data_IF_965249676320
#
_entry.id   IF_965249676320
#
_cell.length_a   1.000
_cell.length_b   1.000
_cell.length_c   1.000
_cell.angle_alpha   90.00
_cell.angle_beta   90.00
_cell.angle_gamma   90.00
#
_symmetry.space_group_name_H-M   'P 1'
#
loop_
_entity.id
_entity.type
_entity.pdbx_description
1 polymer ?
#
# COMPACT_ATOMS: atom_id res chain seq x y z
N UNK A 1 36.80 22.50 -11.98
CA UNK A 1 36.71 20.89 -11.12
C UNK A 1 34.84 21.08 -10.87
N UNK A 2 33.88 20.57 -11.17
CA UNK A 2 32.64 20.30 -11.05
C UNK A 2 31.96 20.68 -9.17
N UNK A 3 30.96 21.16 -9.01
CA UNK A 3 30.67 20.76 -7.17
C UNK A 3 29.60 20.02 -7.16
N UNK A 4 29.84 19.09 -6.74
CA UNK A 4 28.81 18.14 -6.39
C UNK A 4 26.82 19.03 -5.88
N UNK A 5 26.17 18.49 -6.64
CA UNK A 5 24.77 19.76 -5.75
C UNK A 5 23.90 18.68 -4.70
N UNK A 6 24.81 17.46 -3.75
CA UNK A 6 24.17 17.09 -3.13
C UNK A 6 25.22 18.02 -2.16
N UNK A 7 26.63 17.36 -1.74
CA UNK A 7 27.63 17.53 -0.51
C UNK A 7 28.23 18.87 -0.93
N UNK A 8 28.12 19.75 -1.48
CA UNK A 8 29.13 20.97 -2.03
C UNK A 8 30.64 20.77 -2.15
N UNK A 9 31.16 19.11 -2.39
CA UNK A 9 32.03 19.25 -2.76
C UNK A 9 32.73 19.18 -3.93
N UNK A 10 33.48 19.91 -4.24
CA UNK A 10 34.66 19.11 -5.49
C UNK A 10 34.60 18.34 -5.91
N UNK A 11 34.40 17.42 -7.21
CA UNK A 11 35.30 15.99 -7.49
C UNK A 11 35.63 16.10 -9.15
N UNK A 12 36.56 15.11 -8.84
CA UNK A 12 37.84 15.13 -10.66
C UNK A 12 36.74 14.44 -12.19
N UNK A 13 37.08 15.28 -12.54
CA UNK A 13 36.23 15.31 -13.86
C UNK A 13 36.47 13.84 -14.76
N UNK A 14 37.85 13.19 -13.91
CA UNK A 14 38.27 11.93 -15.01
C UNK A 14 38.79 11.42 -13.69
N UNK A 15 38.15 9.60 -13.71
CA UNK A 15 38.80 8.68 -12.64
C UNK A 15 38.79 7.71 -13.26
N UNK A 16 39.44 7.02 -12.51
CA UNK A 16 39.31 5.34 -12.95
C UNK A 16 38.42 4.83 -12.29
N UNK A 17 38.10 4.07 -12.63
CA UNK A 17 36.59 2.97 -12.26
C UNK A 17 36.52 1.66 -13.56
N UNK A 18 36.81 0.10 -12.34
CA UNK A 18 36.98 -0.80 -12.73
C UNK A 18 38.23 -0.80 -14.03
N UNK A 19 39.28 -0.41 -13.90
CA UNK A 19 40.14 -0.13 -14.84
C UNK A 19 40.15 0.38 -15.91
N UNK A 20 39.57 1.65 -16.25
CA UNK A 20 38.98 2.23 -17.21
C UNK A 20 38.78 3.47 -16.89
N UNK A 21 39.50 4.94 -17.53
CA UNK A 21 39.43 6.50 -17.19
C UNK A 21 38.31 6.64 -17.88
N UNK A 22 37.47 7.32 -16.98
CA UNK A 22 35.68 7.93 -16.84
C UNK A 22 35.81 9.13 -16.68
N UNK A 23 35.29 9.81 -18.12
CA UNK A 23 34.83 11.00 -18.00
C UNK A 23 33.69 11.29 -16.71
N UNK A 24 33.68 12.03 -15.78
CA UNK A 24 32.59 12.52 -14.90
C UNK A 24 31.81 13.32 -15.06
N UNK A 25 32.99 14.65 -16.06
CA UNK A 25 32.66 15.86 -15.88
C UNK A 25 31.11 16.50 -15.92
N UNK A 26 30.44 15.88 -16.91
CA UNK A 26 28.95 16.38 -17.08
C UNK A 26 27.45 15.79 -15.50
N UNK A 27 28.58 15.29 -14.50
CA UNK A 27 27.74 14.56 -13.64
C UNK A 27 27.33 16.00 -12.79
N UNK A 28 26.14 15.36 -12.14
CA UNK A 28 25.86 16.37 -10.86
C UNK A 28 26.04 16.32 -9.66
N UNK A 29 26.45 15.04 -9.29
CA UNK A 29 26.63 14.61 -8.17
C UNK A 29 27.90 14.05 -7.85
N UNK A 30 28.88 13.65 -7.55
CA UNK A 30 30.15 13.09 -7.21
C UNK A 30 30.09 11.66 -6.71
N UNK A 31 31.22 10.98 -6.76
CA UNK A 31 30.74 9.38 -6.78
C UNK A 31 30.06 8.97 -5.51
N UNK A 32 30.52 9.56 -4.52
CA UNK A 32 30.10 9.29 -3.10
C UNK A 32 28.23 9.50 -2.91
N UNK A 33 28.09 10.70 -3.89
CA UNK A 33 26.38 10.63 -3.52
C UNK A 33 25.53 10.60 -4.34
N UNK A 34 26.28 9.60 -5.59
CA UNK A 34 25.98 8.51 -6.60
C UNK A 34 26.93 8.02 -7.52
N UNK A 35 27.08 6.59 -6.92
CA UNK A 35 28.25 5.38 -7.45
C UNK A 35 27.80 6.20 -9.47
N UNK A 36 28.59 4.88 -9.64
CA UNK A 36 28.86 4.44 -10.86
C UNK A 36 27.92 3.73 -11.15
N UNK A 37 27.19 4.06 -12.06
CA UNK A 37 26.39 3.19 -13.02
C UNK A 37 25.16 3.37 -12.32
N UNK A 38 24.57 3.91 -11.25
CA UNK A 38 23.23 4.72 -10.91
C UNK A 38 23.18 5.97 -11.65
N UNK A 39 21.59 6.15 -11.42
CA UNK A 39 21.10 7.59 -12.55
C UNK A 39 22.01 8.33 -11.90
N UNK A 40 22.77 9.62 -12.62
CA UNK A 40 23.08 10.99 -12.26
C UNK A 40 22.39 11.85 -11.80
N UNK A 41 21.41 11.25 -12.07
CA UNK A 41 19.68 12.71 -11.63
C UNK A 41 19.05 12.20 -10.46
N UNK A 42 19.50 11.18 -9.37
CA UNK A 42 19.01 11.05 -8.01
C UNK A 42 20.23 11.01 -7.42
N UNK A 43 19.74 11.16 -6.07
CA UNK A 43 20.62 11.22 -5.01
C UNK A 43 20.18 10.33 -4.56
N UNK A 44 21.48 9.68 -3.49
CA UNK A 44 21.20 8.56 -3.36
C UNK A 44 21.00 8.38 -1.92
N UNK A 45 21.68 9.54 -1.24
CA UNK A 45 21.69 9.80 0.21
C UNK A 45 20.00 10.43 0.33
N UNK A 46 18.99 10.62 -0.81
CA UNK A 46 17.44 10.56 -0.12
C UNK A 46 16.81 9.68 -0.49
N UNK A 47 17.24 8.81 -1.24
CA UNK A 47 16.78 7.46 -2.01
C UNK A 47 15.98 6.71 -0.74
N UNK A 48 16.08 6.81 0.35
CA UNK A 48 15.31 6.20 2.21
C UNK A 48 15.01 7.17 3.13
N UNK A 49 14.04 7.63 2.65
CA UNK A 49 13.88 8.80 3.36
C UNK A 49 12.10 8.85 3.73
N UNK A 50 11.32 8.63 4.38
CA UNK A 50 9.92 8.66 4.54
C UNK A 50 9.49 9.58 4.38
N UNK A 51 8.72 9.77 3.39
CA UNK A 51 8.12 11.03 3.33
C UNK A 51 6.68 11.32 4.15
N UNK A 52 6.33 10.56 5.08
CA UNK A 52 5.05 10.10 6.28
C UNK A 52 5.75 10.71 7.57
N UNK A 53 6.96 10.00 8.09
CA UNK A 53 7.68 10.10 9.04
C UNK A 53 9.13 10.69 9.08
N UNK A 54 9.81 10.82 7.74
CA UNK A 54 10.97 11.18 7.80
C UNK A 54 12.71 10.21 8.18
N UNK A 55 11.62 9.07 8.46
CA UNK A 55 12.82 7.67 9.00
C UNK A 55 13.49 7.53 7.62
N UNK A 56 14.99 7.51 7.95
CA UNK A 56 15.98 6.84 6.99
C UNK A 56 16.82 5.58 6.82
N UNK A 57 17.22 5.10 6.28
CA UNK A 57 18.13 3.73 6.27
C UNK A 57 17.24 2.47 5.15
N UNK A 58 18.23 2.00 5.06
CA UNK A 58 17.08 0.94 3.45
C UNK A 58 16.78 -0.01 3.94
N UNK A 59 17.23 -0.46 5.30
CA UNK A 59 16.53 -1.82 6.17
C UNK A 59 15.05 -1.31 6.55
N UNK A 60 14.87 -0.39 6.91
CA UNK A 60 13.71 0.17 6.95
C UNK A 60 12.36 0.23 5.88
N UNK A 61 12.97 -0.08 4.70
CA UNK A 61 12.02 0.16 3.56
C UNK A 61 11.84 -0.93 2.44
N UNK A 62 10.71 -1.51 1.50
CA UNK A 62 11.36 -2.81 0.54
C UNK A 62 12.21 -2.30 -0.20
N UNK A 63 12.22 -3.51 -0.89
CA UNK A 63 13.74 -3.27 -1.95
C UNK A 63 12.85 -2.64 -3.22
N UNK A 64 11.54 -2.48 -3.44
CA UNK A 64 11.21 -1.76 -4.67
C UNK A 64 10.08 -0.11 -4.28
N UNK A 65 10.22 -0.28 -2.59
CA UNK A 65 9.39 1.11 -2.45
C UNK A 65 10.29 1.89 -1.35
N UNK A 66 11.08 3.19 -1.80
CA UNK A 66 11.85 4.29 -1.02
C UNK A 66 11.53 5.41 -0.64
N UNK A 67 10.13 5.43 -0.99
CA UNK A 67 9.39 6.59 -0.68
C UNK A 67 8.86 6.63 0.47
N UNK A 68 8.20 5.31 1.53
CA UNK A 68 7.34 5.03 2.39
C UNK A 68 7.82 3.96 3.21
N UNK A 69 8.20 4.00 4.15
CA UNK A 69 8.91 2.92 5.28
C UNK A 69 7.77 1.75 5.38
N UNK A 70 8.26 1.19 5.79
CA UNK A 70 7.11 -0.46 6.29
C UNK A 70 6.45 -0.39 6.94
N UNK A 71 6.84 0.43 7.77
CA UNK A 71 5.66 1.01 9.47
C UNK A 71 4.71 2.15 9.10
N UNK A 72 4.95 2.91 8.34
CA UNK A 72 4.03 3.75 7.61
C UNK A 72 3.36 3.02 6.48
N UNK A 73 3.36 2.39 5.89
CA UNK A 73 2.84 1.32 4.69
C UNK A 73 1.89 0.20 5.38
N UNK A 74 2.37 -0.11 6.54
CA UNK A 74 1.18 -1.25 7.52
C UNK A 74 0.35 -0.18 8.23
N UNK A 75 0.75 1.22 8.25
CA UNK A 75 -0.80 1.73 9.03
C UNK A 75 -1.36 1.84 7.90
N UNK A 76 -0.77 2.75 7.01
CA UNK A 76 -1.92 2.87 5.62
C UNK A 76 -2.62 1.91 5.48
N UNK A 77 -2.56 0.77 4.77
CA UNK A 77 -2.51 -0.84 4.15
C UNK A 77 -4.21 -0.55 5.78
N UNK A 78 -3.21 -0.96 7.08
CA UNK A 78 -4.45 -1.09 8.28
C UNK A 78 -5.99 0.17 8.54
N UNK A 79 -5.12 1.48 8.31
CA UNK A 79 -5.93 2.26 7.77
C UNK A 79 -7.39 2.35 6.99
N UNK A 80 -7.06 1.88 5.55
CA UNK A 80 -7.90 1.63 4.96
C UNK A 80 -8.59 0.78 4.33
N UNK A 81 -8.11 -0.49 5.20
CA UNK A 81 -9.17 -1.57 5.29
C UNK A 81 -10.06 -1.71 6.29
N UNK A 82 -9.86 -0.72 7.38
CA UNK A 82 -11.04 0.15 8.21
C UNK A 82 -11.99 0.38 7.68
N UNK A 83 -11.55 1.75 6.83
CA UNK A 83 -12.01 2.64 6.51
C UNK A 83 -13.22 1.61 5.00
N UNK A 84 -12.58 1.24 4.17
CA UNK A 84 -13.38 0.13 3.08
C UNK A 84 -14.08 -0.50 4.13
N UNK A 85 -14.05 -1.09 4.95
CA UNK A 85 -14.81 -2.38 5.79
C UNK A 85 -15.99 -1.61 6.43
N UNK A 86 -16.04 -0.39 6.90
CA UNK A 86 -16.85 0.78 7.29
C UNK A 86 -17.78 1.23 6.42
N UNK A 87 -17.12 1.42 4.98
CA UNK A 87 -17.66 1.96 3.74
C UNK A 87 -19.10 0.94 3.36
N UNK A 88 -17.86 -0.78 3.33
CA UNK A 88 -19.33 -1.25 2.68
C UNK A 88 -20.23 -1.56 3.67
N UNK A 89 -19.70 -1.97 4.93
CA UNK A 89 -21.33 -1.99 5.73
C UNK A 89 -22.21 -0.77 6.14
N UNK A 90 -21.86 -0.09 5.88
CA UNK A 90 -22.51 1.60 5.54
C UNK A 90 -23.41 1.79 4.36
N UNK A 91 -22.77 1.12 3.49
CA UNK A 91 -23.30 0.84 1.87
C UNK A 91 -24.78 -0.20 1.68
N UNK A 92 -24.57 -1.25 2.79
CA UNK A 92 -25.31 -2.46 3.30
C UNK A 92 -26.49 -2.29 4.10
N UNK A 93 -26.31 -1.26 4.39
CA UNK A 93 -27.18 -0.75 5.13
C UNK A 93 -27.03 -0.66 6.81
N UNK A 94 -25.95 -1.14 6.92
CA UNK A 94 -25.70 -0.78 8.24
C UNK A 94 -25.78 -1.95 9.62
N UNK A 95 -26.71 -2.98 9.05
CA UNK A 95 -27.66 -3.88 10.44
C UNK A 95 -27.76 -5.13 9.64
N UNK A 96 -27.91 -6.22 10.02
CA UNK A 96 -28.76 -7.70 9.39
C UNK A 96 -29.52 -7.46 9.16
N UNK A 97 -29.82 -7.85 7.99
CA UNK A 97 -30.52 -7.98 6.88
C UNK A 97 -31.86 -8.94 7.27
N UNK A 98 -31.83 -10.18 8.42
CA UNK A 98 -32.20 -11.15 8.70
C UNK A 98 -32.74 -10.70 10.13
N UNK A 99 -32.20 -10.25 10.52
CA UNK A 99 -32.45 -10.26 12.85
C UNK A 99 -32.62 -8.86 12.85
N UNK A 100 -32.18 -7.40 12.22
CA UNK A 100 -31.81 -6.18 12.65
C UNK A 100 -30.69 -5.68 13.39
N UNK A 101 -29.86 -6.52 13.40
CA UNK A 101 -28.98 -6.33 14.94
C UNK A 101 -27.89 -5.50 14.05
N UNK A 102 -27.67 -4.67 15.39
CA UNK A 102 -26.92 -3.09 14.51
C UNK A 102 -25.58 -2.50 15.83
N UNK A 103 -25.91 -2.97 16.36
CA UNK A 103 -25.69 -2.67 18.28
C UNK A 103 -24.40 -2.70 18.11
N UNK A 104 -23.51 -3.63 17.34
CA UNK A 104 -21.88 -3.48 17.28
C UNK A 104 -21.72 -4.49 15.26
N UNK A 105 -20.63 -3.49 14.72
CA UNK A 105 -20.33 -3.20 13.71
C UNK A 105 -19.68 -4.00 13.53
N UNK A 106 -18.45 -4.65 14.47
CA UNK A 106 -17.87 -5.99 13.89
C UNK A 106 -18.23 -6.77 13.82
N UNK A 107 -19.66 -7.58 14.59
CA UNK A 107 -20.37 -8.54 14.74
C UNK A 107 -20.61 -8.69 13.31
N UNK A 108 -20.67 -7.82 12.57
CA UNK A 108 -21.64 -7.77 10.48
C UNK A 108 -20.74 -8.20 10.02
N UNK A 109 -20.69 -8.79 8.85
CA UNK A 109 -20.33 -9.77 8.01
C UNK A 109 -20.58 -9.27 7.21
N UNK A 110 -19.73 -9.22 5.94
CA UNK A 110 -20.75 -9.41 4.20
C UNK A 110 -20.65 -10.85 3.74
N UNK A 111 -21.91 -10.87 3.71
CA UNK A 111 -22.39 -12.51 2.86
C UNK A 111 -22.82 -12.20 1.51
N UNK A 112 -22.27 -13.06 0.36
CA UNK A 112 -22.46 -13.16 -0.99
C UNK A 112 -23.47 -14.00 -1.35
N UNK A 113 -24.86 -13.25 -1.84
CA UNK A 113 -25.64 -14.31 -2.05
C UNK A 113 -25.83 -15.12 -3.37
N UNK A 114 -25.15 -15.29 -4.21
CA UNK A 114 -24.40 -15.94 -4.85
C UNK A 114 -22.74 -16.32 -5.10
N UNK A 115 -22.10 -17.48 -4.44
CA UNK A 115 -21.29 -17.57 -4.13
C UNK A 115 -20.04 -18.14 -5.22
N UNK A 116 -20.61 -18.05 -6.28
CA UNK A 116 -19.73 -18.34 -7.78
C UNK A 116 -19.32 -16.80 -8.33
N UNK A 117 -20.28 -15.98 -7.55
CA UNK A 117 -20.09 -14.25 -8.42
C UNK A 117 -19.28 -13.72 -7.19
N UNK A 118 -18.66 -14.34 -6.51
CA UNK A 118 -17.63 -14.00 -5.37
C UNK A 118 -16.01 -13.69 -6.07
N UNK A 119 -15.84 -12.93 -6.58
CA UNK A 119 -14.63 -12.34 -6.79
C UNK A 119 -14.03 -13.25 -5.52
N UNK A 120 -12.66 -13.54 -6.06
CA UNK A 120 -11.48 -14.48 -5.67
C UNK A 120 -10.85 -13.53 -4.71
N UNK A 121 -10.28 -12.25 -5.38
CA UNK A 121 -9.42 -11.28 -4.85
C UNK A 121 -9.98 -10.38 -3.69
N UNK A 122 -11.74 -10.83 -3.06
CA UNK A 122 -12.20 -9.86 -2.40
C UNK A 122 -11.30 -9.58 -0.84
N UNK A 123 -10.66 -10.55 -0.14
CA UNK A 123 -9.74 -10.21 0.58
C UNK A 123 -8.81 -9.36 0.42
N UNK A 124 -8.48 -9.12 -0.90
CA UNK A 124 -7.74 -7.96 -0.72
C UNK A 124 -8.13 -6.38 -1.21
N UNK A 125 -9.44 -6.39 -1.12
CA UNK A 125 -10.32 -4.99 -1.10
C UNK A 125 -9.73 -3.67 -0.43
N UNK A 126 -8.73 -4.09 0.44
CA UNK A 126 -8.08 -3.07 0.43
C UNK A 126 -7.42 -1.70 -0.56
N UNK A 127 -7.46 -2.61 -1.46
CA UNK A 127 -6.72 -2.06 -2.40
C UNK A 127 -7.26 -1.95 -3.94
N UNK A 128 -9.01 -1.82 -3.71
CA UNK A 128 -9.76 -1.79 -4.65
C UNK A 128 -10.30 -0.36 -4.70
N UNK A 129 -10.61 0.31 -5.77
CA UNK A 129 -11.65 1.77 -5.94
C UNK A 129 -12.71 1.39 -4.63
N UNK A 130 -13.28 2.75 -4.61
CA UNK A 130 -15.14 2.37 -4.18
C UNK A 130 -15.87 1.92 -5.34
N UNK A 131 -15.94 2.29 -6.33
CA UNK A 131 -16.27 1.65 -7.69
C UNK A 131 -16.60 0.59 -7.50
N UNK A 132 -15.70 -0.33 -7.90
CA UNK A 132 -15.05 -2.11 -7.47
C UNK A 132 -15.81 -2.74 -6.49
N UNK A 133 -15.92 -1.84 -5.07
CA UNK A 133 -16.46 -2.57 -4.42
C UNK A 133 -17.83 -2.25 -4.43
N UNK A 134 -18.03 -0.77 -5.00
CA UNK A 134 -19.58 -0.96 -5.21
C UNK A 134 -20.42 -2.01 -5.72
N UNK A 135 -19.70 -2.19 -6.90
CA UNK A 135 -20.13 -3.75 -7.94
C UNK A 135 -19.84 -5.00 -7.00
N UNK A 136 -19.20 -5.03 -6.04
CA UNK A 136 -19.50 -6.60 -5.61
C UNK A 136 -20.18 -6.24 -4.65
N UNK A 137 -20.70 -5.29 -3.74
CA UNK A 137 -21.81 -5.03 -3.14
C UNK A 137 -23.03 -5.32 -3.89
N UNK A 138 -22.98 -5.30 -5.09
CA UNK A 138 -24.81 -5.49 -5.68
C UNK A 138 -25.19 -6.68 -4.96
N UNK A 139 -24.41 -7.76 -5.14
CA UNK A 139 -24.53 -9.17 -4.73
C UNK A 139 -24.11 -9.58 -3.52
N UNK A 140 -24.58 -8.64 -2.29
CA UNK A 140 -23.90 -8.98 -1.09
C UNK A 140 -25.16 -8.49 0.05
N UNK A 141 -25.33 -9.32 1.07
CA UNK A 141 -26.38 -8.42 2.20
C UNK A 141 -25.12 -8.96 3.45
N UNK A 142 -25.47 -7.66 4.39
CA UNK A 142 -25.15 -7.71 5.65
C UNK A 142 -25.54 -8.31 6.77
N UNK A 143 -24.78 -9.45 7.17
CA UNK A 143 -25.96 -10.63 8.39
C UNK A 143 -24.86 -10.22 9.70
N UNK A 144 -25.44 -10.34 10.77
CA UNK A 144 -24.52 -10.53 12.02
C UNK A 144 -23.83 -12.28 12.43
N UNK A 145 -23.10 -12.48 12.40
CA UNK A 145 -22.40 -13.64 13.11
C UNK A 145 -23.49 -14.72 13.14
N UNK A 146 -24.35 -14.93 13.81
CA UNK A 146 -25.02 -15.46 14.33
C UNK A 146 -26.07 -16.25 13.34
N UNK A 147 -26.82 -15.01 12.72
CA UNK A 147 -27.58 -15.43 11.15
C UNK A 147 -26.21 -16.18 10.02
N UNK A 148 -25.26 -15.20 10.35
CA UNK A 148 -24.19 -15.26 9.03
C UNK A 148 -24.28 -17.34 9.09
N UNK A 149 -23.78 -17.80 10.03
CA UNK A 149 -23.70 -18.90 10.58
C UNK A 149 -24.66 -19.70 11.03
N UNK A 150 -26.33 -19.67 10.94
CA UNK A 150 -27.03 -20.45 10.64
C UNK A 150 -27.41 -20.63 9.16
N UNK A 151 -27.04 -19.26 8.29
CA UNK A 151 -27.41 -19.75 6.90
C UNK A 151 -26.40 -20.69 6.31
N UNK A 152 -25.27 -20.58 6.84
CA UNK A 152 -24.18 -21.63 6.29
C UNK A 152 -24.48 -23.05 6.58
N UNK A 153 -25.13 -23.08 8.28
CA UNK A 153 -25.29 -24.55 8.46
C UNK A 153 -26.73 -24.55 7.59
N UNK A 154 -27.42 -24.16 6.90
CA UNK A 154 -28.80 -24.40 6.26
C UNK A 154 -29.97 -24.11 7.38
N UNK A 155 -29.80 -23.71 8.75
CA UNK A 155 -30.77 -23.37 9.29
C UNK A 155 -31.69 -22.14 8.83
N UNK A 156 -31.22 -21.28 7.90
CA UNK A 156 -31.75 -19.94 7.27
C UNK A 156 -31.49 -20.15 5.57
N UNK A 157 -32.53 -20.09 5.27
CA UNK A 157 -32.32 -19.73 3.76
C UNK A 157 -32.63 -18.18 3.51
N UNK A 158 -31.85 -18.33 2.27
CA UNK A 158 -31.81 -16.82 1.82
C UNK A 158 -32.63 -16.88 0.43
#
# INVERSE_FOLDING_TARGET
>A
MPICKNCGKYFKTHQEIDGKLRNLGKRKYCLECSPFNSHNTTNISNKYICSYCGKTGKENFYPHHTTICKSCRAKYTKDQSILKAKYAREKLGGKCAICGFDKYQCALDIHHLDQSKKDKDFASHVHWSFERIDSELENCILLCKNCHSAVHHGDISL
#
